data_IF_805063438100
#
_entry.id   IF_805063438100
#
_cell.length_a   1.000
_cell.length_b   1.000
_cell.length_c   1.000
_cell.angle_alpha   90.00
_cell.angle_beta   90.00
_cell.angle_gamma   90.00
#
_symmetry.space_group_name_H-M   'P 1'
#
loop_
_entity.id
_entity.type
_entity.pdbx_description
1 polymer ?
#
# COMPACT_ATOMS: atom_id res chain seq x y z
N UNK A 1 5.90 29.98 -2.45
CA UNK A 1 7.43 29.75 -2.58
C UNK A 1 7.89 28.69 -1.31
N UNK A 2 8.52 27.05 -1.60
CA UNK A 2 8.36 26.19 -0.79
C UNK A 2 9.57 26.74 -0.10
N UNK A 3 10.55 27.69 -0.06
CA UNK A 3 11.48 27.97 1.02
C UNK A 3 11.03 28.84 2.21
N UNK A 4 9.98 29.59 2.17
CA UNK A 4 9.02 30.17 3.26
C UNK A 4 8.43 29.01 4.30
N UNK A 5 8.23 28.25 3.74
CA UNK A 5 8.03 27.44 4.93
C UNK A 5 8.81 25.96 5.83
N UNK A 6 9.98 26.98 5.96
CA UNK A 6 10.83 25.38 6.40
C UNK A 6 11.30 26.18 7.85
N UNK A 7 11.36 25.15 8.91
CA UNK A 7 11.78 25.44 10.25
C UNK A 7 13.25 25.95 9.82
N UNK A 8 14.03 25.47 9.40
CA UNK A 8 15.25 25.63 9.02
C UNK A 8 15.79 25.77 8.09
N UNK A 9 15.96 26.98 7.49
CA UNK A 9 16.24 27.39 5.79
C UNK A 9 17.15 26.13 5.14
N UNK A 10 18.13 25.11 5.68
CA UNK A 10 18.92 24.43 5.14
C UNK A 10 18.66 22.98 4.52
N UNK A 11 17.28 23.22 5.38
CA UNK A 11 16.53 21.33 6.00
C UNK A 11 15.62 21.34 4.76
N UNK A 12 15.58 20.39 4.41
CA UNK A 12 13.90 19.75 3.36
C UNK A 12 13.42 18.83 4.15
N UNK A 13 13.60 18.25 5.40
CA UNK A 13 12.31 17.08 5.66
C UNK A 13 12.09 17.78 6.88
N UNK A 14 10.68 17.11 6.93
CA UNK A 14 9.75 17.28 8.02
C UNK A 14 10.67 17.39 9.67
N UNK A 15 10.40 18.88 10.57
CA UNK A 15 11.20 18.05 12.11
C UNK A 15 9.63 18.10 12.99
N UNK A 16 10.52 17.29 13.38
CA UNK A 16 9.50 16.55 15.24
C UNK A 16 9.78 17.95 16.87
N UNK A 17 9.17 18.08 17.50
CA UNK A 17 9.59 18.88 18.44
C UNK A 17 9.33 17.62 19.79
N UNK A 18 9.63 17.24 20.24
CA UNK A 18 9.64 16.25 21.81
C UNK A 18 9.91 16.72 23.13
N UNK A 19 8.78 16.85 23.73
CA UNK A 19 9.08 17.23 25.53
C UNK A 19 9.03 15.91 26.25
N UNK A 20 9.72 15.79 26.88
CA UNK A 20 10.27 14.49 27.70
C UNK A 20 10.43 14.71 28.83
N UNK A 21 9.51 14.35 29.63
CA UNK A 21 9.96 14.82 31.68
C UNK A 21 10.09 13.35 31.96
N UNK A 22 10.91 12.57 32.76
CA UNK A 22 11.58 11.82 33.17
C UNK A 22 10.91 11.74 34.62
N UNK A 23 9.63 11.44 34.98
CA UNK A 23 8.27 11.07 35.57
C UNK A 23 7.78 10.40 35.78
N UNK A 24 7.11 9.06 36.64
CA UNK A 24 6.25 8.11 37.02
C UNK A 24 4.84 8.86 36.41
N UNK A 25 4.40 8.04 35.22
CA UNK A 25 2.74 8.59 34.98
C UNK A 25 1.76 7.53 35.25
N UNK A 26 0.72 7.14 35.50
CA UNK A 26 -0.13 6.39 35.29
C UNK A 26 -0.48 5.74 33.65
N UNK A 27 -0.68 4.80 34.18
CA UNK A 27 -1.30 3.98 32.47
C UNK A 27 -2.47 4.53 32.33
N UNK A 28 -3.37 5.56 32.45
CA UNK A 28 -3.82 6.23 32.23
C UNK A 28 -3.85 7.45 31.28
N UNK A 29 -2.80 7.75 31.55
CA UNK A 29 -1.72 9.59 31.34
C UNK A 29 -2.00 9.62 29.81
N UNK A 30 -2.61 10.36 29.11
CA UNK A 30 -3.08 10.64 27.69
C UNK A 30 -1.59 12.22 27.36
N UNK A 31 -1.66 12.40 26.27
CA UNK A 31 -0.14 13.13 25.93
C UNK A 31 -0.96 13.61 24.57
N UNK A 32 -0.89 14.79 24.47
CA UNK A 32 -1.13 15.49 23.03
C UNK A 32 0.20 15.50 22.07
N UNK A 33 -0.71 15.57 20.85
CA UNK A 33 0.46 15.49 19.35
C UNK A 33 0.05 16.47 18.72
N UNK A 34 0.63 17.77 18.55
CA UNK A 34 0.25 19.30 17.86
C UNK A 34 0.44 18.37 16.17
N UNK A 35 -0.32 18.74 15.41
CA UNK A 35 0.31 19.37 14.20
C UNK A 35 0.54 21.06 13.60
N UNK A 36 1.21 21.31 13.46
CA UNK A 36 1.56 22.84 12.95
C UNK A 36 1.58 23.05 11.32
N UNK A 37 0.65 24.16 11.24
CA UNK A 37 0.81 24.55 9.69
C UNK A 37 2.07 25.14 9.61
N UNK A 38 2.47 25.80 8.44
CA UNK A 38 3.15 26.46 7.85
C UNK A 38 3.61 27.97 8.80
N UNK A 39 2.54 27.96 9.19
CA UNK A 39 2.26 29.71 9.78
C UNK A 39 3.31 29.65 11.36
N UNK A 40 3.27 27.92 11.80
CA UNK A 40 3.80 27.72 13.21
C UNK A 40 2.47 27.88 14.40
N UNK A 41 1.55 27.81 13.86
CA UNK A 41 -0.13 28.11 14.37
C UNK A 41 -0.38 26.13 14.24
N UNK A 42 -1.07 26.22 15.46
CA UNK A 42 -1.68 24.62 15.30
C UNK A 42 -2.83 24.98 14.30
N UNK A 43 -2.10 23.33 13.07
CA UNK A 43 -3.25 23.05 12.73
C UNK A 43 -4.82 22.48 12.77
N UNK A 44 -5.21 22.52 13.76
CA UNK A 44 -6.33 22.30 14.50
C UNK A 44 -6.16 20.52 14.48
N UNK A 45 -5.60 20.36 13.80
CA UNK A 45 -5.18 18.71 13.86
C UNK A 45 -4.74 17.90 15.14
N UNK A 46 -4.78 18.48 16.41
CA UNK A 46 -4.55 17.91 17.85
C UNK A 46 -5.43 16.62 18.06
N UNK A 47 -4.31 15.84 18.49
CA UNK A 47 -4.64 14.33 18.62
C UNK A 47 -4.04 14.21 20.14
N UNK A 48 -4.56 13.52 20.73
CA UNK A 48 -4.20 13.23 22.34
C UNK A 48 -4.08 11.21 22.41
N UNK A 49 -2.91 10.64 22.66
CA UNK A 49 -2.73 9.49 22.70
C UNK A 49 -2.88 9.02 24.15
N UNK A 50 -2.97 8.32 24.74
CA UNK A 50 -2.47 7.19 25.50
C UNK A 50 -1.62 6.10 25.38
N UNK A 51 -1.11 5.55 26.17
CA UNK A 51 -0.05 4.66 26.02
C UNK A 51 -0.59 3.24 25.38
N UNK A 52 -1.85 3.01 25.89
CA UNK A 52 -2.53 1.80 25.82
C UNK A 52 -3.14 1.90 23.87
N UNK A 53 -3.67 3.34 23.41
CA UNK A 53 -3.64 3.85 21.68
C UNK A 53 -2.35 3.19 21.33
N UNK A 54 -1.07 4.30 21.56
CA UNK A 54 0.30 3.31 20.91
C UNK A 54 0.56 2.49 20.92
N UNK A 55 0.30 1.27 21.92
CA UNK A 55 0.62 -0.42 21.76
C UNK A 55 -0.62 -1.09 20.78
N UNK A 56 -1.92 -0.82 20.66
CA UNK A 56 -2.57 -0.90 19.74
C UNK A 56 -2.38 -0.70 18.16
N UNK A 57 -1.65 0.41 18.64
CA UNK A 57 -1.24 0.88 16.71
C UNK A 57 -0.28 0.46 16.21
N UNK A 58 1.09 0.24 17.54
CA UNK A 58 2.55 -0.42 17.28
C UNK A 58 2.83 -0.58 18.50
N UNK A 59 2.80 -2.04 18.81
CA UNK A 59 3.17 -2.41 19.97
C UNK A 59 4.79 -2.90 19.75
N UNK A 60 5.41 -2.58 18.80
CA UNK A 60 7.17 -3.07 18.57
C UNK A 60 7.69 -1.62 18.58
N UNK A 61 7.81 -0.77 17.79
CA UNK A 61 8.32 0.68 17.83
C UNK A 61 7.55 1.59 18.29
N UNK A 62 6.89 1.36 19.00
CA UNK A 62 5.76 2.23 19.79
C UNK A 62 5.40 4.06 18.83
N UNK A 63 5.25 3.49 18.01
CA UNK A 63 5.09 4.78 16.71
C UNK A 63 4.19 5.51 17.34
N UNK A 64 4.20 7.02 17.10
CA UNK A 64 3.34 7.84 17.72
C UNK A 64 2.68 8.62 16.06
N UNK A 65 1.55 8.22 15.66
CA UNK A 65 1.47 8.60 14.54
C UNK A 65 0.71 9.79 14.39
N UNK A 66 0.58 10.47 12.94
CA UNK A 66 0.16 11.70 13.04
C UNK A 66 -1.33 11.48 11.90
N UNK A 67 -2.27 11.51 12.97
CA UNK A 67 -3.77 11.31 13.04
C UNK A 67 -4.35 12.43 13.71
N UNK A 68 -5.67 12.90 12.56
CA UNK A 68 -6.64 13.25 12.28
C UNK A 68 -7.35 12.95 14.05
N UNK A 69 -7.96 13.93 14.89
CA UNK A 69 -8.84 13.10 16.13
C UNK A 69 -9.65 11.79 15.54
N UNK A 70 -10.53 12.54 15.02
CA UNK A 70 -11.70 11.35 14.60
C UNK A 70 -11.36 10.24 13.70
N UNK A 71 -9.69 10.08 13.53
CA UNK A 71 -9.45 9.22 12.61
C UNK A 71 -8.87 7.41 13.64
N UNK A 72 -8.68 8.06 14.61
CA UNK A 72 -8.14 7.43 16.06
C UNK A 72 -8.89 6.30 16.26
N UNK A 73 -10.17 5.85 16.36
CA UNK A 73 -10.88 5.14 16.63
C UNK A 73 -11.09 4.11 15.75
N UNK A 74 -11.07 4.60 14.26
CA UNK A 74 -11.41 3.80 13.25
C UNK A 74 -10.15 2.86 13.12
N UNK A 75 -8.80 3.82 13.14
CA UNK A 75 -7.58 3.11 12.80
C UNK A 75 -7.17 1.94 13.52
N UNK A 76 -7.58 2.37 15.02
CA UNK A 76 -7.35 1.48 16.16
C UNK A 76 -8.59 0.44 15.85
N UNK A 77 -9.63 0.43 15.52
CA UNK A 77 -10.45 -0.88 15.20
C UNK A 77 -10.15 -1.99 14.00
N UNK A 78 -9.38 -1.37 12.94
CA UNK A 78 -8.65 -1.56 11.73
C UNK A 78 -7.56 -2.88 12.10
N UNK A 79 -6.62 -1.99 12.86
CA UNK A 79 -5.80 -2.89 13.54
C UNK A 79 -5.90 -3.81 14.68
N UNK A 80 -6.77 -3.75 15.36
CA UNK A 80 -7.13 -5.23 15.98
C UNK A 80 -7.74 -6.10 15.15
N UNK A 81 -8.28 -5.95 14.00
CA UNK A 81 -8.72 -7.37 13.45
C UNK A 81 -7.75 -7.98 11.84
N UNK A 82 -5.81 -7.28 12.43
CA UNK A 82 -4.82 -7.46 11.72
C UNK A 82 -4.85 -8.93 12.24
N UNK A 83 -5.00 -10.34 11.09
CA UNK A 83 -4.68 -11.48 11.49
C UNK A 83 -3.96 -12.30 10.55
N UNK A 84 -4.08 -11.62 9.33
CA UNK A 84 -3.36 -12.40 8.13
C UNK A 84 -1.76 -11.32 7.72
N UNK A 85 -0.57 -11.89 7.77
CA UNK A 85 0.43 -11.63 8.19
C UNK A 85 1.11 -11.01 6.70
N UNK A 86 1.02 -10.28 5.63
CA UNK A 86 2.03 -9.94 4.19
C UNK A 86 3.53 -9.85 4.48
N UNK A 87 3.73 -10.01 3.36
CA UNK A 87 5.47 -9.78 3.25
C UNK A 87 5.07 -9.74 1.71
N UNK A 88 5.53 -8.15 1.50
CA UNK A 88 5.75 -7.19 0.81
C UNK A 88 7.17 -7.45 -0.14
N UNK A 89 7.72 -7.12 -1.11
CA UNK A 89 8.83 -7.92 -1.86
C UNK A 89 9.03 -6.30 -2.82
N UNK A 90 10.20 -6.14 -2.85
CA UNK A 90 10.76 -5.28 -4.22
C UNK A 90 10.88 -6.21 -5.47
N UNK A 91 10.19 -5.44 -6.26
CA UNK A 91 11.00 -5.93 -7.89
C UNK A 91 12.22 -7.02 -8.01
N UNK A 92 12.31 -7.71 -8.75
CA UNK A 92 13.02 -9.15 -8.80
C UNK A 92 14.10 -8.30 -9.31
N UNK A 93 14.00 -7.08 -10.05
CA UNK A 93 14.96 -6.49 -11.28
C UNK A 93 15.31 -5.64 -10.72
N UNK A 94 16.20 -4.46 -10.59
CA UNK A 94 17.27 -3.46 -10.14
C UNK A 94 17.63 -2.81 -11.32
N UNK A 95 17.00 -2.29 -12.41
CA UNK A 95 16.96 -1.48 -13.17
C UNK A 95 18.37 -0.92 -13.66
N UNK A 96 19.31 -0.89 -12.60
CA UNK A 96 20.57 -0.36 -13.23
C UNK A 96 21.49 -1.20 -12.71
N UNK A 97 21.53 -2.31 -11.85
CA UNK A 97 22.57 -3.47 -11.70
C UNK A 97 22.43 -4.20 -12.89
N UNK A 98 20.83 -4.77 -13.38
CA UNK A 98 20.88 -5.55 -13.96
C UNK A 98 20.67 -5.41 -15.42
N UNK A 99 20.99 -4.25 -15.78
CA UNK A 99 20.21 -3.56 -17.49
C UNK A 99 20.88 -4.38 -18.53
N UNK A 100 22.55 -5.10 -17.94
CA UNK A 100 23.19 -5.95 -18.49
C UNK A 100 22.73 -6.61 -19.27
N UNK A 101 21.36 -7.18 -19.07
CA UNK A 101 20.21 -8.29 -19.24
C UNK A 101 19.61 -8.06 -20.19
N UNK A 102 18.92 -6.40 -20.23
CA UNK A 102 17.81 -6.13 -20.68
C UNK A 102 17.79 -5.94 -22.34
N UNK A 103 17.00 -6.60 -22.89
CA UNK A 103 17.10 -6.38 -24.52
C UNK A 103 15.63 -5.85 -25.26
N UNK A 104 15.61 -6.11 -26.48
CA UNK A 104 13.88 -5.79 -27.34
C UNK A 104 13.69 -6.91 -27.79
N UNK A 105 14.36 -8.02 -27.51
CA UNK A 105 13.97 -9.64 -28.13
C UNK A 105 12.29 -10.02 -27.30
N UNK A 106 11.19 -9.28 -27.89
CA UNK A 106 10.10 -10.16 -27.89
C UNK A 106 9.49 -11.43 -27.47
N UNK A 107 10.61 -12.02 -27.97
CA UNK A 107 10.17 -13.68 -27.17
C UNK A 107 10.81 -13.97 -25.73
N UNK A 108 11.58 -13.07 -25.38
CA UNK A 108 11.92 -13.35 -24.02
C UNK A 108 10.83 -12.76 -23.15
N UNK A 109 10.93 -13.14 -21.75
CA UNK A 109 10.17 -12.21 -20.60
C UNK A 109 9.96 -10.87 -20.58
N UNK A 110 9.17 -10.08 -20.56
CA UNK A 110 9.06 -8.54 -20.38
C UNK A 110 9.26 -8.44 -18.93
N UNK A 111 9.48 -6.96 -18.99
CA UNK A 111 9.86 -6.18 -17.38
C UNK A 111 9.32 -5.42 -17.45
N UNK A 112 7.92 -5.96 -16.33
CA UNK A 112 6.65 -4.69 -15.98
C UNK A 112 7.44 -3.62 -15.19
N UNK A 113 7.62 -2.10 -15.48
CA UNK A 113 7.77 -1.42 -14.29
C UNK A 113 6.40 -0.84 -13.54
N UNK A 114 6.87 0.04 -12.77
CA UNK A 114 5.92 0.88 -11.22
C UNK A 114 4.84 1.43 -12.35
N UNK A 115 5.00 2.21 -13.45
CA UNK A 115 3.93 2.86 -14.39
C UNK A 115 3.01 1.74 -15.68
N UNK A 116 3.82 0.42 -15.40
CA UNK A 116 3.14 -0.92 -16.20
C UNK A 116 1.58 -1.32 -15.39
N UNK A 117 2.08 -0.91 -14.07
CA UNK A 117 0.99 -1.82 -13.13
C UNK A 117 -0.43 -0.42 -12.60
N UNK A 118 -1.10 -1.19 -13.16
CA UNK A 118 -2.76 0.22 -12.70
C UNK A 118 -3.55 -0.61 -11.97
N UNK A 119 -4.79 -0.28 -11.74
CA UNK A 119 -5.75 -0.62 -10.64
C UNK A 119 -6.42 -1.66 -11.22
N UNK A 120 -6.19 -2.48 -10.83
CA UNK A 120 -6.67 -4.18 -11.95
C UNK A 120 -6.31 -4.81 -12.53
N UNK A 121 -5.83 -3.62 -13.40
CA UNK A 121 -4.94 -4.31 -14.38
C UNK A 121 -3.22 -3.89 -15.10
N UNK A 122 -2.64 -4.35 -15.77
CA UNK A 122 -1.33 -3.82 -16.39
C UNK A 122 -1.90 -3.70 -17.16
N UNK A 123 -0.53 -3.05 -18.18
CA UNK A 123 -0.49 -2.16 -19.74
C UNK A 123 1.16 -2.76 -20.28
N UNK A 124 1.35 -2.80 -21.38
CA UNK A 124 2.44 -2.52 -21.85
C UNK A 124 2.58 -1.31 -22.61
N UNK A 125 1.50 -0.73 -22.17
CA UNK A 125 1.94 0.87 -22.98
C UNK A 125 2.26 1.43 -21.82
N UNK A 126 3.32 2.40 -22.19
CA UNK A 126 3.93 3.10 -21.11
C UNK A 126 3.75 4.86 -22.05
N UNK A 127 3.66 5.43 -21.18
CA UNK A 127 3.58 6.86 -21.31
C UNK A 127 4.97 7.28 -21.83
N UNK A 128 6.18 6.81 -21.35
CA UNK A 128 7.46 7.20 -21.64
C UNK A 128 8.23 5.56 -21.57
N UNK A 129 9.32 5.58 -22.41
CA UNK A 129 10.11 4.37 -23.05
C UNK A 129 9.61 3.83 -23.82
N UNK A 130 9.90 2.45 -23.88
CA UNK A 130 9.67 0.99 -24.32
C UNK A 130 9.88 -0.08 -23.19
N UNK A 131 9.19 -1.33 -23.66
CA UNK A 131 8.88 -2.29 -22.87
C UNK A 131 10.30 -2.79 -23.19
N UNK A 132 10.98 -3.60 -21.91
CA UNK A 132 12.63 -4.13 -21.98
C UNK A 132 11.77 -5.48 -21.61
N UNK A 133 13.24 -6.73 -21.94
CA UNK A 133 12.89 -8.43 -22.13
C UNK A 133 14.03 -8.70 -21.45
N UNK A 134 14.02 -9.44 -20.91
CA UNK A 134 15.05 -10.06 -19.89
C UNK A 134 15.82 -11.25 -20.73
N UNK A 135 16.92 -11.36 -21.16
CA UNK A 135 17.69 -12.25 -21.31
C UNK A 135 17.90 -13.64 -20.10
N UNK A 136 16.30 -14.11 -20.12
CA UNK A 136 16.73 -14.81 -18.98
C UNK A 136 17.56 -15.96 -18.73
N UNK A 137 18.16 -16.85 -19.55
CA UNK A 137 19.28 -17.70 -19.65
C UNK A 137 19.87 -17.09 -19.06
N UNK A 138 20.88 -15.93 -19.36
CA UNK A 138 21.67 -15.01 -19.03
C UNK A 138 22.04 -14.27 -17.46
N UNK A 139 20.14 -13.86 -16.84
CA UNK A 139 20.20 -13.66 -15.95
C UNK A 139 19.90 -14.54 -15.01
N UNK A 140 19.41 -15.63 -15.05
CA UNK A 140 19.60 -16.77 -14.30
C UNK A 140 20.73 -17.88 -14.48
N UNK A 141 21.55 -17.69 -15.19
CA UNK A 141 22.99 -18.18 -15.12
C UNK A 141 24.05 -17.82 -13.90
N UNK A 142 23.44 -16.28 -13.50
CA UNK A 142 24.02 -15.50 -12.48
C UNK A 142 23.66 -15.53 -11.05
N UNK A 143 22.34 -15.26 -11.32
CA UNK A 143 21.41 -15.08 -9.99
C UNK A 143 20.21 -16.01 -9.76
N UNK A 144 20.48 -16.98 -10.36
CA UNK A 144 19.29 -18.13 -10.49
C UNK A 144 19.43 -19.19 -9.42
N UNK A 145 20.30 -18.94 -8.42
CA UNK A 145 20.40 -19.65 -7.05
C UNK A 145 19.77 -18.53 -6.24
N UNK A 146 19.41 -17.50 -6.59
CA UNK A 146 18.13 -16.53 -5.03
C UNK A 146 17.11 -17.16 -5.62
N UNK A 147 16.07 -17.35 -3.95
CA UNK A 147 14.31 -17.36 -3.88
C UNK A 147 14.13 -16.40 -4.67
N UNK A 148 14.80 -14.92 -4.69
CA UNK A 148 13.74 -14.26 -5.58
C UNK A 148 13.63 -14.39 -7.62
N UNK A 149 14.64 -15.05 -7.80
CA UNK A 149 14.83 -15.08 -9.47
C UNK A 149 13.70 -16.08 -9.87
N UNK A 150 13.07 -16.76 -8.93
CA UNK A 150 12.43 -17.64 -9.18
C UNK A 150 11.05 -17.14 -9.20
N UNK A 151 10.68 -16.30 -8.42
CA UNK A 151 9.09 -15.48 -8.20
C UNK A 151 8.56 -15.35 -9.08
N UNK A 152 9.30 -14.77 -10.40
CA UNK A 152 8.23 -14.91 -12.04
C UNK A 152 7.33 -15.80 -12.36
N UNK A 153 7.79 -16.86 -11.41
CA UNK A 153 6.69 -18.38 -11.59
C UNK A 153 5.63 -18.89 -11.21
N UNK A 154 5.55 -17.19 -10.61
CA UNK A 154 4.23 -17.60 -10.02
C UNK A 154 3.46 -16.15 -10.20
N UNK A 155 1.72 -16.70 -9.88
CA UNK A 155 1.11 -15.31 -10.36
C UNK A 155 1.11 -15.28 -9.17
N UNK A 156 0.57 -13.39 -9.12
CA UNK A 156 1.40 -12.75 -7.33
C UNK A 156 0.08 -10.91 -7.93
N UNK A 157 0.16 -10.77 -6.71
CA UNK A 157 0.01 -9.26 -6.74
C UNK A 157 1.22 -8.32 -6.95
N UNK A 158 0.87 -7.61 -8.18
CA UNK A 158 2.23 -6.08 -8.22
C UNK A 158 1.30 -5.07 -7.91
N UNK A 159 2.87 -4.09 -7.15
CA UNK A 159 1.76 -2.65 -6.80
C UNK A 159 3.16 -1.66 -7.31
N UNK A 160 2.43 -0.53 -7.42
CA UNK A 160 3.67 0.80 -8.19
C UNK A 160 3.97 1.17 -6.67
N UNK A 161 5.52 0.99 -6.96
CA UNK A 161 6.43 1.63 -5.37
C UNK A 161 6.31 2.80 -5.61
N UNK A 162 6.40 3.35 -6.24
CA UNK A 162 5.60 4.71 -6.02
C UNK A 162 4.46 5.67 -7.09
N UNK A 163 3.73 6.43 -6.13
CA UNK A 163 2.26 7.54 -5.93
C UNK A 163 2.57 8.44 -6.17
N UNK A 164 1.58 9.51 -6.46
CA UNK A 164 2.09 10.96 -5.85
C UNK A 164 1.31 10.75 -4.34
N UNK A 165 2.37 11.75 -4.01
CA UNK A 165 1.76 11.66 -2.29
C UNK A 165 0.39 12.16 -1.62
N UNK A 166 0.02 13.43 -2.88
CA UNK A 166 -0.96 14.22 -2.48
C UNK A 166 -2.21 13.39 -3.19
N UNK A 167 -2.33 12.05 -3.89
CA UNK A 167 -3.32 11.70 -4.65
C UNK A 167 -4.39 10.73 -4.05
N UNK A 168 -5.74 10.53 -4.22
CA UNK A 168 -6.39 10.20 -3.50
C UNK A 168 -6.44 8.58 -3.17
N UNK A 169 -5.90 8.24 -4.29
CA UNK A 169 -5.88 6.51 -4.63
C UNK A 169 -4.42 6.25 -4.72
N UNK A 170 -3.58 6.27 -3.26
CA UNK A 170 -2.24 6.24 -3.59
C UNK A 170 -1.70 4.85 -4.03
N UNK A 171 -2.59 3.39 -3.63
CA UNK A 171 -2.40 1.99 -3.59
C UNK A 171 -3.17 1.83 -5.09
N UNK A 172 -2.30 1.63 -5.94
CA UNK A 172 -2.67 1.02 -7.60
C UNK A 172 -1.57 -0.33 -7.38
N UNK A 173 -3.01 -1.56 -7.25
CA UNK A 173 -2.24 -2.49 -7.63
C UNK A 173 -3.26 -3.45 -8.07
N UNK A 174 -2.19 -4.83 -9.13
CA UNK A 174 -2.98 -5.75 -9.93
C UNK A 174 -2.37 -6.91 -9.51
N UNK A 175 -3.10 -8.16 -10.53
CA UNK A 175 -3.11 -9.58 -10.33
C UNK A 175 -1.96 -9.20 -11.65
N UNK A 176 -0.46 -10.14 -11.77
CA UNK A 176 0.62 -10.47 -12.91
C UNK A 176 0.28 -11.27 -12.86
N UNK A 177 0.30 -12.10 -14.22
CA UNK A 177 0.58 -13.69 -13.87
C UNK A 177 1.78 -14.29 -14.25
N UNK A 178 2.35 -15.59 -14.53
CA UNK A 178 4.04 -15.94 -14.50
C UNK A 178 3.76 -15.43 -15.78
N UNK A 179 5.41 -15.57 -15.58
CA UNK A 179 6.07 -15.21 -17.21
C UNK A 179 6.62 -13.46 -16.91
N UNK A 180 6.45 -12.57 -16.06
CA UNK A 180 6.58 -11.45 -15.99
C UNK A 180 7.89 -11.57 -14.98
N UNK A 181 9.06 -10.48 -15.45
CA UNK A 181 9.51 -10.01 -14.75
C UNK A 181 9.01 -8.20 -14.04
N UNK A 182 9.19 -8.22 -12.34
CA UNK A 182 8.99 -6.71 -12.04
C UNK A 182 10.44 -6.13 -11.87
N UNK A 183 10.35 -4.95 -12.11
CA UNK A 183 11.44 -3.62 -12.03
C UNK A 183 11.23 -3.32 -10.66
N UNK A 184 12.27 -3.07 -9.93
CA UNK A 184 12.47 -2.37 -8.24
C UNK A 184 11.58 -1.07 -8.52
N UNK A 185 10.74 -0.84 -9.24
CA UNK A 185 9.89 0.42 -9.37
C UNK A 185 8.37 0.05 -9.09
N UNK A 186 8.38 -1.28 -8.88
CA UNK A 186 7.54 -1.97 -8.41
C UNK A 186 7.75 -3.16 -6.77
N UNK A 187 6.52 -3.00 -6.24
CA UNK A 187 6.77 -4.05 -5.06
C UNK A 187 5.49 -5.31 -5.76
N UNK A 188 5.69 -6.25 -4.96
CA UNK A 188 4.48 -7.64 -5.01
C UNK A 188 4.45 -8.36 -3.78
N UNK A 189 3.71 -9.04 -3.78
CA UNK A 189 3.25 -10.07 -2.85
C UNK A 189 2.81 -11.03 -3.87
N UNK A 190 3.56 -12.41 -3.21
CA UNK A 190 3.25 -13.71 -3.02
C UNK A 190 1.96 -14.40 -2.97
N UNK A 191 1.48 -15.25 -3.47
CA UNK A 191 0.21 -15.85 -3.28
C UNK A 191 0.31 -16.70 -1.59
N UNK A 192 -0.45 -16.04 -0.43
CA UNK A 192 -0.72 -16.81 0.54
C UNK A 192 -1.66 -17.83 0.88
N UNK A 193 -1.01 -18.79 1.55
CA UNK A 193 -2.10 -19.46 2.00
C UNK A 193 -3.39 -19.35 3.08
N UNK A 194 -3.26 -18.70 3.20
CA UNK A 194 -4.06 -17.72 4.49
C UNK A 194 -5.69 -17.15 4.11
N UNK A 195 -5.29 -16.47 2.60
CA UNK A 195 -5.93 -15.58 2.18
C UNK A 195 -6.08 -15.94 0.64
N UNK A 196 -7.30 -16.28 -0.37
CA UNK A 196 -7.42 -16.06 -1.85
C UNK A 196 -6.40 -14.78 -2.09
N UNK A 197 -5.95 -14.95 -3.78
CA UNK A 197 -5.10 -13.61 -4.54
C UNK A 197 -6.12 -12.76 -4.68
N UNK A 198 -7.19 -12.88 -5.01
CA UNK A 198 -7.74 -12.00 -5.72
C UNK A 198 -8.58 -11.89 -4.34
N UNK A 199 -9.11 -11.99 -3.41
CA UNK A 199 -9.97 -11.59 -2.25
C UNK A 199 -8.77 -10.80 -1.37
N UNK A 200 -7.35 -11.19 -1.79
CA UNK A 200 -6.50 -9.90 -1.13
C UNK A 200 -6.54 -9.04 -1.73
N UNK A 201 -6.43 -8.85 -3.17
CA UNK A 201 -6.10 -7.71 -4.30
C UNK A 201 -7.79 -6.63 -3.88
N UNK A 202 -8.69 -7.54 -3.63
CA UNK A 202 -9.82 -6.86 -3.06
C UNK A 202 -9.78 -5.75 -2.11
N UNK A 203 -9.32 -6.42 -1.21
CA UNK A 203 -8.66 -5.68 0.10
C UNK A 203 -7.96 -4.25 -0.17
N UNK A 204 -6.47 -4.96 -0.95
CA UNK A 204 -5.64 -3.98 -1.01
C UNK A 204 -5.75 -2.71 -1.63
N UNK A 205 -6.70 -2.94 -2.69
CA UNK A 205 -7.14 -1.84 -3.71
C UNK A 205 -8.89 -1.11 -3.00
N UNK A 206 -9.51 -1.61 -1.81
CA UNK A 206 -9.94 -0.94 -1.38
C UNK A 206 -10.05 0.28 -0.76
N UNK A 207 -11.37 1.24 -0.70
CA UNK A 207 -11.37 2.41 0.33
C UNK A 207 -10.41 2.24 1.23
N UNK A 208 -10.89 1.63 1.90
CA UNK A 208 -10.25 1.25 3.72
C UNK A 208 -9.20 1.15 3.83
N UNK A 209 -8.25 0.34 3.02
CA UNK A 209 -7.23 0.00 3.22
C UNK A 209 -6.20 1.20 2.55
N UNK A 210 -6.69 2.24 1.04
CA UNK A 210 -5.82 3.23 0.74
C UNK A 210 -6.43 4.42 2.18
N UNK A 211 -7.26 4.47 2.57
CA UNK A 211 -7.42 4.82 3.26
C UNK A 211 -6.47 5.20 4.69
N UNK A 212 -6.29 3.75 4.77
CA UNK A 212 -5.33 3.53 6.49
C UNK A 212 -4.01 3.86 5.41
N UNK A 213 -3.86 3.56 4.43
CA UNK A 213 -2.04 3.76 3.97
C UNK A 213 -1.88 5.16 4.08
N UNK A 214 -2.69 6.10 3.69
CA UNK A 214 -2.72 7.45 3.93
C UNK A 214 -2.81 7.68 5.28
N UNK A 215 -2.99 7.18 6.40
CA UNK A 215 -3.02 7.80 7.63
C UNK A 215 -1.77 7.99 8.15
N UNK A 216 -1.07 7.25 7.57
CA UNK A 216 0.44 6.76 7.97
C UNK A 216 1.62 7.39 6.85
N UNK A 217 1.38 6.89 5.82
CA UNK A 217 2.20 7.42 4.67
C UNK A 217 2.13 8.73 4.71
N UNK A 218 3.82 9.59 4.66
CA UNK A 218 4.31 10.53 4.57
C UNK A 218 5.41 11.16 3.86
N UNK A 219 5.12 10.28 2.66
CA UNK A 219 6.08 10.52 0.99
C UNK A 219 5.16 9.69 -0.21
N UNK A 220 6.22 10.11 -1.06
CA UNK A 220 5.18 9.27 -2.06
C UNK A 220 5.70 7.91 -2.56
N UNK A 221 6.31 7.73 -1.47
CA UNK A 221 7.05 5.89 -1.82
C UNK A 221 5.56 4.72 -1.38
N UNK A 222 5.17 3.92 -1.78
CA UNK A 222 4.70 2.81 -1.54
C UNK A 222 5.57 2.00 -0.53
N UNK A 223 6.00 1.64 0.70
CA UNK A 223 7.24 1.14 0.78
C UNK A 223 6.61 -0.46 1.66
N UNK A 224 7.64 -0.97 1.20
CA UNK A 224 7.29 -2.61 1.75
C UNK A 224 6.69 -3.00 3.27
N UNK A 225 7.68 -1.90 4.15
CA UNK A 225 7.05 -2.44 5.96
C UNK A 225 5.43 -1.65 5.74
N UNK A 226 5.19 -0.49 5.11
CA UNK A 226 4.00 -0.36 5.66
C UNK A 226 3.27 -0.98 4.80
N UNK A 227 3.10 -1.78 3.41
CA UNK A 227 2.04 -2.96 3.22
C UNK A 227 2.23 -4.14 4.27
N UNK A 228 3.41 -4.68 4.66
CA UNK A 228 3.80 -5.45 5.85
C UNK A 228 3.04 -5.08 7.00
N UNK A 229 2.36 -4.21 7.12
CA UNK A 229 1.79 -3.50 8.24
C UNK A 229 0.19 -3.43 8.36
N UNK A 230 -0.15 -3.69 6.78
CA UNK A 230 -1.68 -3.74 6.85
C UNK A 230 -2.74 -4.41 7.43
N UNK A 231 -3.68 -4.05 8.17
CA UNK A 231 -4.52 -4.99 8.78
C UNK A 231 -5.61 -5.74 8.18
N UNK A 232 -4.86 -6.93 7.55
CA UNK A 232 -5.92 -7.86 6.77
C UNK A 232 -6.33 -8.61 7.96
N UNK A 233 -7.68 -9.15 7.86
CA UNK A 233 -8.65 -9.10 8.64
C UNK A 233 -8.53 -11.50 7.93
N UNK A 234 -8.83 -12.48 9.28
CA UNK A 234 -9.18 -13.42 8.49
C UNK A 234 -10.45 -13.69 8.21
N UNK A 235 -10.66 -14.41 7.17
CA UNK A 235 -12.10 -14.39 6.28
C UNK A 235 -12.64 -16.12 6.00
N UNK A 236 -13.74 -16.00 6.25
CA UNK A 236 -14.61 -17.37 5.75
C UNK A 236 -14.44 -17.27 4.23
N UNK A 237 -14.49 -18.56 3.92
CA UNK A 237 -14.09 -18.89 3.30
C UNK A 237 -15.66 -18.84 1.87
N UNK A 238 -16.07 -18.47 1.77
CA UNK A 238 -17.38 -18.33 1.43
C UNK A 238 -17.48 -16.54 1.41
N UNK A 239 -17.06 -15.85 1.79
CA UNK A 239 -16.72 -14.20 1.85
C UNK A 239 -15.12 -13.90 1.01
N UNK A 240 -15.04 -15.19 1.40
CA UNK A 240 -13.41 -14.98 0.02
C UNK A 240 -13.50 -15.30 -1.27
N UNK A 241 -14.54 -16.15 -1.31
CA UNK A 241 -15.05 -16.61 -2.68
C UNK A 241 -15.89 -15.24 -3.04
N UNK A 242 -16.94 -15.08 -2.48
CA UNK A 242 -17.58 -13.86 -3.42
C UNK A 242 -16.73 -12.53 -3.38
N UNK A 243 -15.83 -12.06 -3.26
CA UNK A 243 -14.67 -10.89 -2.95
C UNK A 243 -14.09 -11.40 -4.64
N UNK A 244 -13.47 -12.40 -4.05
CA UNK A 244 -12.38 -13.18 -5.84
C UNK A 244 -13.52 -12.86 -6.80
N UNK A 245 -14.91 -13.09 -6.73
CA UNK A 245 -15.41 -13.28 -7.58
C UNK A 245 -15.37 -11.89 -8.93
N UNK A 246 -15.85 -10.90 -7.50
CA UNK A 246 -16.29 -9.19 -8.03
C UNK A 246 -14.62 -8.95 -8.52
N UNK A 247 -13.67 -9.45 -8.05
CA UNK A 247 -12.28 -8.55 -8.60
C UNK A 247 -12.11 -9.44 -9.48
N UNK A 248 -12.55 -10.38 -10.03
CA UNK A 248 -12.28 -11.33 -11.15
C UNK A 248 -13.28 -10.56 -12.74
N UNK A 249 -14.22 -10.01 -11.83
CA UNK A 249 -15.04 -9.72 -12.58
C UNK A 249 -14.48 -8.57 -13.29
N UNK A 250 -14.23 -7.34 -11.87
CA UNK A 250 -13.25 -5.96 -12.46
C UNK A 250 -12.19 -6.52 -13.40
N UNK A 251 -11.05 -7.00 -12.69
CA UNK A 251 -9.74 -7.70 -13.58
C UNK A 251 -10.23 -7.59 -15.38
N UNK A 252 -11.31 -8.74 -15.39
CA UNK A 252 -12.05 -9.15 -17.11
C UNK A 252 -12.08 -8.07 -17.80
N UNK A 253 -13.59 -7.13 -16.92
CA UNK A 253 -13.94 -5.87 -17.54
C UNK A 253 -13.07 -5.29 -17.73
N UNK A 254 -11.91 -4.71 -17.29
CA UNK A 254 -10.61 -3.82 -17.97
C UNK A 254 -9.39 -4.25 -18.43
N UNK A 255 -9.14 -6.11 -18.60
CA UNK A 255 -8.82 -6.31 -19.92
C UNK A 255 -9.21 -6.34 -21.19
N UNK A 256 -10.28 -6.17 -21.05
CA UNK A 256 -11.35 -6.01 -22.27
C UNK A 256 -11.02 -4.57 -22.84
N UNK A 257 -11.77 -3.79 -21.57
CA UNK A 257 -11.74 -2.34 -22.02
C UNK A 257 -11.23 -1.42 -20.82
N UNK A 258 -9.41 -1.22 -20.67
CA UNK A 258 -9.57 -0.70 -19.08
C UNK A 258 -9.95 0.89 -18.91
N UNK A 259 -10.91 1.04 -19.63
CA UNK A 259 -11.83 3.02 -19.85
C UNK A 259 -13.14 2.57 -19.40
N UNK A 260 -13.78 1.20 -19.02
CA UNK A 260 -14.94 0.89 -19.08
C UNK A 260 -14.89 1.42 -17.35
N UNK A 261 -15.80 2.17 -16.75
CA UNK A 261 -15.71 1.86 -15.04
C UNK A 261 -16.52 1.15 -14.86
N UNK A 262 -16.08 0.22 -13.41
CA UNK A 262 -16.20 -0.57 -12.65
C UNK A 262 -16.56 -0.39 -11.06
N UNK A 263 -17.16 1.01 -11.20
CA UNK A 263 -17.32 2.17 -9.76
C UNK A 263 -18.17 0.84 -8.60
N UNK A 264 -19.27 0.53 -9.64
CA UNK A 264 -20.53 -0.13 -9.38
C UNK A 264 -20.05 -1.75 -8.73
N UNK A 265 -19.19 -2.51 -9.22
CA UNK A 265 -18.68 -3.57 -8.72
C UNK A 265 -17.46 -3.55 -7.50
N UNK A 266 -16.63 -1.95 -8.10
CA UNK A 266 -15.57 -2.31 -6.98
C UNK A 266 -16.26 -1.50 -5.31
N UNK A 267 -17.62 -0.67 -5.86
CA UNK A 267 -18.72 -0.40 -4.68
C UNK A 267 -18.76 -1.84 -3.64
N UNK A 268 -19.18 -2.89 -4.46
CA UNK A 268 -19.61 -3.38 -3.62
C UNK A 268 -18.45 -4.76 -3.27
N UNK A 269 -17.46 -4.72 -3.85
CA UNK A 269 -15.91 -5.32 -2.81
C UNK A 269 -15.53 -4.27 -1.53
N UNK A 270 -16.03 -2.59 -1.54
CA UNK A 270 -15.64 -1.81 -0.33
C UNK A 270 -17.22 -2.18 0.63
N UNK A 271 -18.14 -2.41 -0.02
CA UNK A 271 -19.07 -3.13 1.18
C UNK A 271 -18.81 -4.65 1.90
N UNK A 272 -18.30 -5.17 1.03
CA UNK A 272 -17.84 -5.97 1.94
C UNK A 272 -16.61 -6.52 3.33
N UNK A 273 -15.50 -5.37 2.81
CA UNK A 273 -14.69 -4.98 3.47
C UNK A 273 -14.94 -3.97 4.53
N UNK A 274 -16.25 -3.13 4.65
CA UNK A 274 -17.04 -2.46 5.62
C UNK A 274 -17.56 -3.11 6.44
N UNK A 275 -17.81 -4.62 5.78
CA UNK A 275 -18.87 -5.77 6.99
C UNK A 275 -17.34 -6.21 7.45
N UNK A 276 -16.14 -6.94 6.61
CA UNK A 276 -15.58 -7.22 7.67
C UNK A 276 -14.71 -6.85 8.62
N UNK A 277 -14.21 -5.51 8.78
CA UNK A 277 -14.25 -4.85 9.96
C UNK A 277 -15.01 -4.24 11.31
N UNK A 278 -16.38 -4.95 10.65
CA UNK A 278 -17.31 -4.49 11.62
C UNK A 278 -17.97 -2.63 11.60
N UNK A 279 -17.28 -2.22 9.68
CA UNK A 279 -17.31 -0.59 10.49
C UNK A 279 -18.80 -0.21 10.69
N UNK A 280 -18.73 1.25 11.65
CA UNK A 280 -20.04 1.59 11.61
C UNK A 280 -20.05 2.71 10.65
N UNK A 281 -21.69 3.39 10.62
CA UNK A 281 -22.31 4.28 9.53
C UNK A 281 -20.99 5.38 9.47
N UNK A 282 -20.16 5.90 10.58
CA UNK A 282 -19.57 7.02 11.02
C UNK A 282 -17.96 6.88 11.04
N UNK A 283 -18.08 5.56 10.46
CA UNK A 283 -16.43 5.15 10.06
C UNK A 283 -16.30 4.93 8.74
N UNK A 284 -17.57 4.81 7.79
CA UNK A 284 -17.48 4.56 6.44
C UNK A 284 -17.47 5.81 5.70
N UNK A 285 -18.62 7.03 6.77
CA UNK A 285 -18.22 8.24 6.34
C UNK A 285 -16.86 9.04 6.47
N UNK A 286 -16.17 8.29 7.26
CA UNK A 286 -15.06 9.26 7.60
C UNK A 286 -13.94 8.42 6.65
N UNK A 287 -13.91 7.52 6.12
CA UNK A 287 -13.19 6.59 4.88
C UNK A 287 -13.42 7.90 3.73
N UNK A 288 -14.71 7.30 3.50
CA UNK A 288 -15.02 8.24 1.93
C UNK A 288 -15.36 9.67 1.93
N UNK A 289 -15.29 10.41 2.97
CA UNK A 289 -15.43 11.97 2.79
C UNK A 289 -13.59 12.04 2.61
N UNK A 290 -12.61 11.44 3.03
CA UNK A 290 -11.26 11.56 2.67
C UNK A 290 -10.87 11.00 1.77
N UNK A 291 -11.70 10.65 0.83
CA UNK A 291 -10.66 10.14 -0.77
C UNK A 291 -11.10 10.40 -1.68
#
# INVERSE_FOLDING_TARGET
DKKKKRVFESVKMSVCISLIQNTKVDSDYVFPVYVWDDKYKSSGLNTSFSLNDIIAIDCVDYTIPRLRPEYKTTVIKLLKKKEVSLKCIEGELNVTFHKKFFGSNIYNPAILKGASIQRYYYTHQMSQGQIDYIEEDKYLSEYGSTEKSAHHKYERIAMQGMTGANDKIRLVMSIVPQGYYLANSCNYILPLRSIDLYCLLGFLNSKTINWFFRCFSTNSNVNGYEVDNFPIPRLDSDVQLRISELVKEVIETKRVNHLTDTSAIEKQIDEFVYQAYELSKEDIKIIEQSI
#
